data_IF_266741979919
#
_entry.id   IF_266741979919
#
_cell.length_a   1.000
_cell.length_b   1.000
_cell.length_c   1.000
_cell.angle_alpha   90.00
_cell.angle_beta   90.00
_cell.angle_gamma   90.00
#
_symmetry.space_group_name_H-M   'P 1'
#
loop_
_entity.id
_entity.type
_entity.pdbx_description
1 polymer ?
#
# COMPACT_ATOMS: atom_id res chain seq x y z
N UNK A 1 10.56 4.75 -14.65
CA UNK A 1 9.99 5.24 -13.33
C UNK A 1 8.83 4.74 -12.88
N UNK A 2 8.44 5.28 -11.40
CA UNK A 2 7.13 4.27 -10.96
C UNK A 2 6.08 3.82 -12.02
N UNK A 3 5.25 3.24 -11.77
CA UNK A 3 3.64 3.22 -12.25
C UNK A 3 3.08 4.37 -11.60
N UNK A 4 2.07 5.08 -12.08
CA UNK A 4 1.32 5.59 -11.01
C UNK A 4 -0.54 4.94 -10.47
N UNK A 5 -0.22 5.80 -9.31
CA UNK A 5 -1.87 5.42 -9.00
C UNK A 5 -2.90 5.11 -9.70
N UNK A 6 -3.24 6.15 -10.81
CA UNK A 6 -4.00 5.83 -11.08
C UNK A 6 -4.02 4.57 -12.06
N UNK A 7 -2.94 3.98 -12.75
CA UNK A 7 -2.61 2.92 -13.56
C UNK A 7 -2.63 1.52 -12.61
N UNK A 8 -2.32 1.63 -10.98
CA UNK A 8 -2.67 0.27 -10.17
C UNK A 8 -4.37 0.60 -9.97
N UNK A 9 -5.24 1.83 -9.52
CA UNK A 9 -6.56 1.75 -10.19
C UNK A 9 -7.01 1.05 -11.24
N UNK A 10 -6.20 1.28 -12.59
CA UNK A 10 -7.31 0.29 -13.32
C UNK A 10 -6.75 -1.24 -13.44
N UNK A 11 -5.22 -1.53 -12.84
CA UNK A 11 -4.91 -3.03 -12.56
C UNK A 11 -6.22 -3.26 -11.66
N UNK A 12 -6.20 -3.07 -10.59
CA UNK A 12 -7.19 -3.12 -9.70
C UNK A 12 -8.89 -3.49 -9.58
N UNK A 13 -8.94 -2.32 -10.85
CA UNK A 13 -10.39 -2.42 -11.40
C UNK A 13 -10.51 -3.50 -12.57
N UNK A 14 -9.70 -4.06 -13.12
CA UNK A 14 -9.46 -5.61 -14.10
C UNK A 14 -9.62 -6.75 -13.85
N UNK A 15 -9.16 -6.66 -12.09
CA UNK A 15 -8.99 -7.60 -10.88
C UNK A 15 -10.57 -8.05 -10.79
N UNK A 16 -10.93 -6.64 -10.26
CA UNK A 16 -12.11 -7.09 -9.63
C UNK A 16 -13.56 -7.01 -10.38
N UNK A 17 -13.40 -6.76 -11.85
CA UNK A 17 -14.37 -6.69 -12.91
C UNK A 17 -13.96 -8.36 -13.52
N UNK A 18 -13.27 -8.77 -13.58
CA UNK A 18 -13.21 -10.25 -14.38
C UNK A 18 -13.37 -11.28 -13.00
N UNK A 19 -13.16 -10.94 -11.71
CA UNK A 19 -13.65 -11.84 -10.38
C UNK A 19 -15.33 -12.22 -10.28
N UNK A 20 -15.52 -14.25 -10.68
CA UNK A 20 -16.55 -14.58 -10.21
C UNK A 20 -17.05 -14.09 -8.88
N UNK A 21 -16.44 -14.39 -7.52
CA UNK A 21 -16.68 -14.65 -6.35
C UNK A 21 -16.55 -12.78 -5.80
N UNK A 22 -16.48 -12.99 -4.57
CA UNK A 22 -16.27 -11.76 -3.66
C UNK A 22 -14.44 -11.48 -4.27
N UNK A 23 -14.57 -10.06 -4.18
CA UNK A 23 -12.90 -9.41 -4.17
C UNK A 23 -12.66 -8.96 -2.46
N UNK A 24 -11.54 -9.58 -1.93
CA UNK A 24 -11.10 -9.07 -0.75
C UNK A 24 -9.48 -7.98 -1.02
N UNK A 25 -9.36 -7.09 -1.04
CA UNK A 25 -8.24 -6.18 -0.87
C UNK A 25 -7.65 -5.80 0.39
N UNK A 26 -6.91 -6.61 0.40
CA UNK A 26 -5.92 -5.89 1.64
C UNK A 26 -5.00 -4.65 1.20
N UNK A 27 -4.59 -4.09 2.46
CA UNK A 27 -4.11 -2.97 1.87
C UNK A 27 -3.27 -1.73 3.04
N UNK A 28 -2.68 -1.26 3.64
CA UNK A 28 -2.14 0.07 4.06
C UNK A 28 -3.25 0.90 4.97
N UNK A 29 -3.90 0.78 5.93
CA UNK A 29 -4.64 1.95 6.22
C UNK A 29 -4.64 3.46 5.75
N UNK A 30 -3.23 3.59 6.16
CA UNK A 30 -3.18 4.70 5.87
C UNK A 30 -2.72 5.49 4.02
N UNK A 31 -3.02 4.37 2.98
CA UNK A 31 -3.32 4.55 1.82
C UNK A 31 -4.08 5.06 1.21
N UNK A 32 -4.94 6.71 2.20
CA UNK A 32 -6.24 7.00 2.05
C UNK A 32 -6.69 6.73 -0.10
N UNK A 33 -5.43 7.36 -0.78
CA UNK A 33 -5.28 7.16 -2.21
C UNK A 33 -5.55 5.73 -2.58
N UNK A 34 -5.32 4.84 -2.72
CA UNK A 34 -5.99 2.98 -2.64
C UNK A 34 -6.84 3.21 -2.06
N UNK A 35 -7.58 3.41 -0.94
CA UNK A 35 -8.49 2.87 -0.63
C UNK A 35 -9.90 3.57 -2.15
N UNK A 36 -9.28 5.14 -2.06
CA UNK A 36 -10.69 5.47 -2.86
C UNK A 36 -10.26 5.01 -3.98
N UNK A 37 -9.52 4.27 -4.87
CA UNK A 37 -9.00 3.84 -5.57
C UNK A 37 -9.84 2.14 -5.70
N UNK A 38 -9.88 1.39 -4.71
CA UNK A 38 -10.39 0.17 -4.81
C UNK A 38 -12.09 0.54 -4.70
N UNK A 39 -12.32 1.60 -4.03
CA UNK A 39 -14.08 2.18 -4.02
C UNK A 39 -14.65 2.69 -5.69
N UNK A 40 -13.78 3.25 -5.86
CA UNK A 40 -13.76 3.67 -8.09
C UNK A 40 -14.16 2.36 -8.16
N UNK A 41 -13.20 1.37 -8.58
CA UNK A 41 -13.18 0.55 -9.04
C UNK A 41 -14.23 -0.74 -8.66
N UNK A 42 -14.89 -0.98 -7.14
CA UNK A 42 -15.70 -1.32 -7.18
C UNK A 42 -17.29 -1.08 -7.48
N UNK A 43 -17.27 0.24 -7.44
CA UNK A 43 -18.55 0.85 -7.93
C UNK A 43 -18.62 0.87 -10.05
N UNK A 44 -17.24 1.42 -10.33
CA UNK A 44 -17.49 1.07 -11.94
C UNK A 44 -17.92 -0.47 -12.02
N UNK A 45 -17.34 -1.20 -11.05
CA UNK A 45 -17.72 -2.97 -11.23
C UNK A 45 -19.25 -3.21 -11.05
N UNK A 46 -20.06 -2.53 -10.48
CA UNK A 46 -21.66 -2.48 -9.99
C UNK A 46 -21.07 -2.92 -8.56
N UNK A 47 -19.90 -2.88 -8.05
CA UNK A 47 -20.27 -3.58 -6.78
C UNK A 47 -20.45 -3.04 -5.30
N UNK A 48 -20.44 -3.22 -4.67
CA UNK A 48 -21.00 -2.23 -3.13
C UNK A 48 -19.10 -3.33 -2.41
N UNK A 49 -18.65 -1.72 -1.59
CA UNK A 49 -17.70 -1.73 -0.57
C UNK A 49 -17.88 -2.00 0.55
N UNK A 50 -17.34 -3.37 1.48
CA UNK A 50 -17.23 -3.61 2.96
C UNK A 50 -16.28 -3.28 3.32
N UNK A 51 -16.07 -3.05 4.69
CA UNK A 51 -14.66 -2.40 5.52
C UNK A 51 -14.31 -2.95 6.70
N UNK A 52 -13.13 -3.88 6.74
CA UNK A 52 -12.43 -4.44 7.57
C UNK A 52 -11.47 -4.35 8.52
N UNK A 53 -11.68 -3.60 9.46
CA UNK A 53 -10.57 -2.97 10.55
C UNK A 53 -10.92 -1.47 11.11
N UNK A 54 -10.35 -1.55 12.07
CA UNK A 54 -10.43 -0.58 12.91
C UNK A 54 -9.70 0.96 12.61
N UNK A 55 -8.26 0.38 11.86
CA UNK A 55 -7.71 1.66 11.26
C UNK A 55 -7.77 1.42 10.06
N UNK A 56 -8.81 1.09 9.35
CA UNK A 56 -9.00 1.45 7.65
C UNK A 56 -10.50 2.39 8.23
N UNK A 57 -11.18 1.81 9.06
CA UNK A 57 -12.69 2.67 9.17
C UNK A 57 -12.32 3.75 10.04
N UNK A 58 -11.52 4.38 11.06
CA UNK A 58 -10.66 5.49 11.51
C UNK A 58 -9.95 6.46 10.64
N UNK A 59 -9.22 5.97 9.10
CA UNK A 59 -8.79 6.57 8.48
C UNK A 59 -9.79 6.83 7.50
N UNK A 60 -10.74 6.13 7.28
CA UNK A 60 -12.01 6.63 5.99
C UNK A 60 -12.90 7.34 7.18
N UNK A 61 -13.10 8.09 8.34
CA UNK A 61 -13.77 8.57 9.13
C UNK A 61 -13.61 9.92 8.74
N UNK A 62 -11.81 10.18 9.13
CA UNK A 62 -10.89 11.52 8.75
C UNK A 62 -10.89 11.99 7.60
N UNK A 63 -10.68 10.88 6.38
CA UNK A 63 -10.54 11.04 5.13
C UNK A 63 -11.81 11.31 4.77
N UNK A 64 -12.63 11.46 5.13
CA UNK A 64 -14.42 11.25 4.43
C UNK A 64 -14.56 13.32 5.35
N UNK A 65 -14.30 13.31 6.71
CA UNK A 65 -14.17 14.77 7.01
C UNK A 65 -13.56 15.99 6.25
N UNK A 66 -12.28 15.26 5.72
CA UNK A 66 -11.43 16.27 4.68
C UNK A 66 -11.68 16.06 3.06
N UNK A 67 -12.84 15.33 3.10
CA UNK A 67 -13.50 15.53 1.70
C UNK A 67 -12.50 14.61 0.58
N UNK A 68 -11.93 13.82 1.27
CA UNK A 68 -11.10 12.80 0.36
C UNK A 68 -12.36 11.68 -0.22
N UNK A 69 -13.38 11.26 0.52
CA UNK A 69 -14.39 10.39 -0.20
C UNK A 69 -15.30 10.76 -0.98
N UNK A 70 -15.51 12.23 -1.20
CA UNK A 70 -16.08 12.58 -1.82
C UNK A 70 -16.65 12.28 -3.23
N UNK A 71 -18.36 12.00 -3.28
CA UNK A 71 -18.79 11.14 -4.80
C UNK A 71 -18.46 9.23 -4.57
N UNK A 72 -17.63 8.83 -3.84
CA UNK A 72 -17.74 7.57 -3.34
C UNK A 72 -19.05 7.02 -3.26
N UNK A 73 -19.47 5.67 -3.22
CA UNK A 73 -20.53 4.96 -2.89
C UNK A 73 -20.39 4.69 -0.92
N UNK A 74 -20.96 5.00 0.10
CA UNK A 74 -21.17 4.30 0.96
C UNK A 74 -21.00 3.20 1.80
N UNK A 75 -19.65 2.78 2.27
CA UNK A 75 -19.30 1.58 2.61
C UNK A 75 -20.62 0.90 3.31
N UNK A 76 -21.00 -0.07 2.96
CA UNK A 76 -21.95 -1.56 3.65
C UNK A 76 -21.47 -1.90 5.33
N UNK A 77 -22.42 -2.04 5.76
CA UNK A 77 -21.91 -2.41 6.85
C UNK A 77 -21.54 -3.88 7.38
N UNK A 78 -20.98 -4.48 7.83
CA UNK A 78 -20.71 -5.82 8.26
C UNK A 78 -21.99 -6.75 8.18
N UNK A 79 -23.02 -6.52 8.80
CA UNK A 79 -24.02 -7.00 8.80
C UNK A 79 -25.15 -7.22 8.31
N UNK A 80 -24.52 -6.28 7.04
CA UNK A 80 -25.07 -6.98 5.32
C UNK A 80 -24.48 -7.49 4.67
N UNK A 81 -23.37 -8.07 5.22
CA UNK A 81 -22.60 -9.05 4.63
C UNK A 81 -23.57 -10.09 3.62
N UNK A 82 -24.40 -10.66 4.75
CA UNK A 82 -25.29 -12.24 4.57
C UNK A 82 -26.17 -11.87 3.27
N UNK A 83 -26.65 -10.40 2.95
CA UNK A 83 -27.68 -9.75 1.84
C UNK A 83 -26.98 -10.08 0.58
N UNK A 84 -25.67 -9.59 0.03
CA UNK A 84 -25.39 -9.04 -0.64
C UNK A 84 -24.41 -10.61 -1.54
N UNK A 85 -25.13 -10.41 -2.97
CA UNK A 85 -24.96 -11.58 -3.50
C UNK A 85 -22.98 -11.35 -4.04
N UNK A 86 -22.42 -12.78 -4.03
CA UNK A 86 -20.90 -12.79 -4.03
C UNK A 86 -20.05 -11.86 -4.52
N UNK A 87 -20.49 -11.90 -6.01
CA UNK A 87 -20.45 -11.36 -7.32
C UNK A 87 -20.15 -9.35 -7.12
N UNK A 88 -21.38 -9.07 -6.12
CA UNK A 88 -21.44 -8.11 -5.74
C UNK A 88 -20.81 -7.51 -5.04
N UNK A 89 -20.02 -7.90 -4.63
CA UNK A 89 -19.41 -7.57 -3.21
C UNK A 89 -17.34 -7.23 -3.37
N UNK A 90 -16.98 -6.41 -2.70
CA UNK A 90 -15.79 -5.63 -2.48
C UNK A 90 -15.23 -5.63 -1.01
N UNK A 91 -14.24 -6.60 -0.55
CA UNK A 91 -14.13 -5.95 1.32
C UNK A 91 -12.33 -5.17 1.21
N UNK A 92 -12.60 -4.18 1.68
CA UNK A 92 -11.50 -3.55 2.13
C UNK A 92 -11.08 -3.87 3.30
N UNK A 93 -9.60 -4.66 3.91
CA UNK A 93 -9.70 -5.31 4.82
C UNK A 93 -7.77 -4.62 5.40
N UNK A 94 -7.57 -4.85 6.50
CA UNK A 94 -6.34 -4.76 7.05
C UNK A 94 -5.59 -6.01 7.39
N UNK A 95 -4.32 -6.24 7.30
CA UNK A 95 -3.85 -7.50 7.40
C UNK A 95 -2.59 -8.19 6.35
N UNK A 96 -2.28 -6.63 5.32
CA UNK A 96 -1.50 -6.23 4.09
C UNK A 96 0.20 -7.33 4.81
N UNK A 97 0.55 -7.27 5.67
CA UNK A 97 1.92 -7.27 6.33
C UNK A 97 1.82 -8.76 7.11
N UNK A 98 0.67 -9.72 7.22
CA UNK A 98 0.92 -10.53 7.83
C UNK A 98 0.41 -10.73 9.75
N UNK A 99 -0.35 -9.37 9.85
CA UNK A 99 -0.53 -9.31 11.37
C UNK A 99 -1.73 -9.90 11.98
N UNK A 100 -1.35 -10.90 13.02
CA UNK A 100 -2.40 -11.92 13.34
C UNK A 100 -3.52 -11.54 13.97
N UNK A 101 -3.93 -10.32 14.82
CA UNK A 101 -5.05 -9.96 14.78
C UNK A 101 -5.77 -8.97 13.84
N UNK A 102 -5.08 -9.03 12.78
CA UNK A 102 -6.24 -8.15 11.25
C UNK A 102 -6.84 -8.92 11.09
N UNK A 103 -7.69 -8.42 10.18
CA UNK A 103 -9.09 -8.55 9.72
C UNK A 103 -8.33 -9.83 8.52
N UNK A 104 -8.00 -9.07 7.50
CA UNK A 104 -7.18 -10.68 6.87
C UNK A 104 -6.99 -12.03 7.38
N UNK A 105 -6.31 -11.88 8.40
CA UNK A 105 -5.40 -13.04 8.94
C UNK A 105 -6.88 -13.72 10.12
N UNK A 106 -7.82 -12.91 10.58
CA UNK A 106 -8.80 -13.29 10.97
C UNK A 106 -10.00 -14.33 9.82
N UNK A 107 -9.89 -13.46 8.64
CA UNK A 107 -10.56 -14.42 7.82
C UNK A 107 -9.50 -15.38 7.61
N UNK A 108 -8.52 -15.49 7.11
CA UNK A 108 -8.23 -16.83 6.82
C UNK A 108 -8.06 -17.89 7.64
N UNK A 109 -8.46 -17.92 9.26
CA UNK A 109 -8.98 -18.71 9.99
C UNK A 109 -9.92 -18.61 10.47
N UNK A 110 -10.98 -18.87 9.39
CA UNK A 110 -12.48 -18.66 9.44
C UNK A 110 -13.16 -17.89 11.17
N UNK A 111 -11.91 -17.24 11.48
CA UNK A 111 -12.50 -16.46 12.90
C UNK A 111 -13.58 -15.52 12.75
N UNK A 112 -14.22 -15.26 11.71
CA UNK A 112 -14.99 -14.08 11.45
C UNK A 112 -16.03 -14.27 11.83
N UNK A 113 -17.01 -13.61 12.54
CA UNK A 113 -18.31 -14.39 12.60
C UNK A 113 -19.56 -13.87 11.61
N UNK A 114 -19.22 -12.65 10.74
CA UNK A 114 -20.63 -11.91 10.66
C UNK A 114 -19.82 -11.84 9.05
N UNK A 115 -18.54 -12.02 8.24
CA UNK A 115 -17.69 -11.94 7.48
C UNK A 115 -17.17 -13.07 7.12
N UNK A 116 -17.16 -13.65 5.70
CA UNK A 116 -16.41 -15.24 5.30
C UNK A 116 -16.07 -15.30 3.88
N UNK A 117 -15.03 -15.66 3.35
CA UNK A 117 -14.84 -16.38 2.13
C UNK A 117 -14.48 -17.27 1.63
N UNK A 118 -15.12 -17.87 0.67
CA UNK A 118 -14.90 -19.18 0.29
C UNK A 118 -14.97 -19.51 -0.85
N UNK A 119 -14.92 -20.61 -1.59
CA UNK A 119 -13.67 -21.24 -2.50
C UNK A 119 -14.34 -20.43 -3.55
N UNK A 120 -13.39 -20.25 -4.52
CA UNK A 120 -13.90 -19.09 -5.91
C UNK A 120 -14.01 -17.49 -5.85
N UNK A 121 -13.80 -16.95 -4.39
CA UNK A 121 -13.46 -15.83 -3.97
C UNK A 121 -11.64 -15.36 -3.89
N UNK A 122 -11.54 -14.26 -4.21
CA UNK A 122 -10.42 -13.74 -4.93
C UNK A 122 -9.61 -12.60 -3.27
N UNK A 123 -8.31 -12.96 -2.86
CA UNK A 123 -7.56 -12.03 -1.82
C UNK A 123 -6.54 -11.25 -2.98
N UNK A 124 -6.79 -10.13 -3.31
CA UNK A 124 -5.38 -8.94 -3.79
C UNK A 124 -4.60 -8.86 -2.76
N UNK A 125 -3.53 -8.76 -2.56
CA UNK A 125 -2.33 -8.07 -1.63
C UNK A 125 -1.87 -6.86 -2.52
N UNK A 126 -2.32 -5.74 -1.99
CA UNK A 126 -2.06 -4.40 -2.68
C UNK A 126 -1.01 -4.01 -1.67
N UNK A 127 -0.43 -4.41 -1.30
CA UNK A 127 0.82 -4.18 -0.51
C UNK A 127 2.38 -4.86 -0.89
N UNK A 128 3.51 -4.37 -0.75
CA UNK A 128 4.38 -4.74 -0.76
C UNK A 128 4.94 -5.46 0.26
N UNK A 129 5.30 -6.71 0.67
CA UNK A 129 5.86 -7.34 1.48
C UNK A 129 7.27 -6.23 2.35
N UNK A 130 7.59 -6.00 3.99
CA UNK A 130 8.00 -5.32 4.07
C UNK A 130 9.17 -6.41 4.66
N UNK A 131 10.47 -6.24 4.55
CA UNK A 131 11.13 -7.44 5.08
C UNK A 131 10.89 -7.91 6.33
N UNK A 132 11.08 -8.61 6.95
CA UNK A 132 11.16 -9.48 8.32
C UNK A 132 9.28 -9.80 8.26
N UNK A 133 8.27 -9.73 7.89
CA UNK A 133 7.39 -9.73 7.48
C UNK A 133 6.63 -11.36 6.87
N UNK A 134 7.25 -11.60 6.14
CA UNK A 134 7.27 -13.14 4.77
C UNK A 134 6.74 -13.83 5.51
N UNK A 135 7.14 -14.06 6.72
CA UNK A 135 6.17 -15.54 7.25
C UNK A 135 5.04 -15.52 7.80
N UNK A 136 4.85 -14.80 8.30
CA UNK A 136 3.23 -14.15 8.68
C UNK A 136 2.35 -14.22 7.34
N UNK A 137 3.09 -13.41 6.20
CA UNK A 137 2.18 -13.28 4.94
C UNK A 137 2.11 -14.56 4.26
N UNK A 138 3.20 -15.00 4.63
CA UNK A 138 3.30 -16.99 3.47
C UNK A 138 2.24 -17.85 4.45
N UNK A 139 2.13 -17.79 5.68
CA UNK A 139 0.97 -18.56 6.74
C UNK A 139 -0.42 -18.36 6.23
N UNK A 140 -0.83 -17.04 6.61
CA UNK A 140 -2.15 -16.45 5.49
C UNK A 140 -2.67 -16.96 4.28
N UNK A 141 -1.65 -16.34 3.38
CA UNK A 141 -1.82 -17.34 1.91
C UNK A 141 -1.59 -18.76 1.85
N UNK A 142 -1.50 -19.52 2.59
CA UNK A 142 -1.52 -20.75 2.37
C UNK A 142 -2.89 -21.18 3.04
N UNK A 143 -3.44 -20.56 3.76
CA UNK A 143 -4.41 -20.76 4.71
C UNK A 143 -5.58 -20.31 3.67
N UNK A 144 -5.37 -19.61 3.00
CA UNK A 144 -6.14 -19.06 2.10
C UNK A 144 -6.31 -19.61 0.70
N UNK A 145 -5.45 -20.02 0.28
CA UNK A 145 -5.16 -20.96 -0.90
C UNK A 145 -6.06 -22.35 -0.57
N UNK A 146 -5.50 -23.11 1.18
CA UNK A 146 -6.11 -24.35 1.20
C UNK A 146 -7.77 -24.24 1.38
N UNK A 147 -8.49 -22.89 1.65
CA UNK A 147 -9.77 -22.28 1.48
C UNK A 147 -10.05 -22.73 0.00
N UNK A 148 -9.29 -22.82 -1.13
CA UNK A 148 -10.02 -22.15 -2.67
C UNK A 148 -10.10 -21.25 -2.97
N UNK A 149 -9.29 -20.29 -2.37
CA UNK A 149 -9.14 -18.74 -2.43
C UNK A 149 -8.07 -18.50 -3.35
N UNK A 150 -8.54 -17.72 -4.37
CA UNK A 150 -7.12 -17.25 -5.27
C UNK A 150 -7.08 -15.67 -5.02
N UNK A 151 -5.07 -16.26 -5.27
CA UNK A 151 -4.78 -15.11 -4.28
C UNK A 151 -4.08 -14.11 -5.88
N UNK A 152 -4.35 -12.61 -5.77
CA UNK A 152 -3.39 -11.78 -6.61
C UNK A 152 -2.41 -10.77 -6.02
N UNK A 153 -1.24 -11.00 -6.42
CA UNK A 153 -0.28 -9.97 -6.22
C UNK A 153 0.43 -8.95 -6.94
N UNK A 154 1.28 -8.18 -6.59
CA UNK A 154 2.31 -7.44 -7.77
C UNK A 154 3.13 -7.91 -8.66
N UNK A 155 3.10 -9.23 -8.77
CA UNK A 155 3.68 -9.88 -9.80
C UNK A 155 2.45 -10.43 -11.04
N UNK A 156 1.52 -10.61 -10.61
CA UNK A 156 -0.04 -11.38 -11.65
C UNK A 156 -0.28 -9.74 -12.12
N UNK A 157 -0.23 -8.75 -11.61
CA UNK A 157 -1.16 -7.87 -11.75
C UNK A 157 -0.68 -6.37 -11.08
N UNK A 158 -0.91 -5.27 -11.82
CA UNK A 158 -0.62 -4.11 -11.46
C UNK A 158 -1.40 -3.27 -10.07
N UNK A 159 -1.28 -4.19 -9.07
CA UNK A 159 -2.17 -3.76 -8.03
C UNK A 159 -1.55 -3.11 -6.70
N UNK A 160 -0.18 -3.23 -6.82
CA UNK A 160 0.56 -2.09 -5.90
C UNK A 160 1.57 -1.19 -6.68
N UNK A 161 1.94 -0.28 -6.10
CA UNK A 161 3.20 0.52 -6.11
C UNK A 161 4.08 1.24 -5.29
N UNK A 162 5.28 1.53 -5.35
CA UNK A 162 5.81 2.00 -3.82
C UNK A 162 5.66 3.63 -3.82
N UNK A 163 5.57 3.91 -2.58
CA UNK A 163 4.97 5.79 -2.48
C UNK A 163 6.41 6.26 -2.22
N UNK A 164 7.45 5.37 -3.00
CA UNK A 164 9.01 6.15 -3.06
C UNK A 164 9.73 6.11 -4.25
N UNK A 165 10.12 7.80 -4.30
CA UNK A 165 10.74 7.75 -5.83
C UNK A 165 11.81 6.44 -6.18
N UNK A 166 12.18 6.12 -7.68
CA UNK A 166 12.78 5.61 -7.84
C UNK A 166 13.70 6.71 -8.48
N UNK A 167 15.14 6.34 -9.03
CA UNK A 167 16.25 7.14 -9.06
C UNK A 167 15.89 8.08 -10.26
N UNK A 168 15.16 7.52 -11.54
CA UNK A 168 15.11 8.55 -12.41
C UNK A 168 14.12 9.85 -12.01
N UNK A 169 13.22 9.59 -11.11
CA UNK A 169 12.32 10.39 -9.83
C UNK A 169 13.56 11.52 -9.13
N UNK A 170 14.32 10.81 -8.63
CA UNK A 170 15.23 11.61 -7.91
C UNK A 170 16.36 12.61 -8.61
N UNK A 171 16.45 12.05 -9.72
CA UNK A 171 17.17 12.49 -10.63
C UNK A 171 16.92 14.54 -11.17
N UNK A 172 15.34 13.86 -11.28
CA UNK A 172 14.04 15.10 -11.81
C UNK A 172 14.36 15.92 -10.60
N UNK A 173 14.17 15.76 -9.07
CA UNK A 173 13.80 16.50 -7.86
C UNK A 173 15.13 17.03 -7.99
N UNK A 174 16.31 16.34 -8.60
CA UNK A 174 17.79 17.25 -8.00
C UNK A 174 17.71 18.52 -8.83
N UNK A 175 17.29 18.03 -10.27
CA UNK A 175 17.26 18.92 -11.70
C UNK A 175 16.77 19.93 -11.44
N UNK A 176 15.68 20.45 -10.24
CA UNK A 176 14.59 21.39 -10.12
C UNK A 176 15.40 22.15 -8.92
N UNK A 177 15.43 21.35 -7.86
CA UNK A 177 16.17 21.80 -6.41
C UNK A 177 17.68 22.37 -6.99
N UNK A 178 17.84 21.85 -7.57
CA UNK A 178 19.50 22.22 -7.48
C UNK A 178 20.90 22.48 -6.33
N UNK A 179 20.61 21.69 -5.66
CA UNK A 179 20.89 21.80 -3.87
C UNK A 179 22.43 21.83 -4.37
N UNK A 180 23.06 22.85 -3.25
CA UNK A 180 24.71 22.87 -3.26
C UNK A 180 25.41 21.68 -2.51
N UNK A 181 24.44 21.04 -1.39
CA UNK A 181 24.49 20.02 -0.50
C UNK A 181 23.29 19.21 -0.58
N UNK A 182 23.69 17.68 -0.53
CA UNK A 182 23.11 16.56 -0.26
C UNK A 182 23.29 16.35 0.73
N UNK A 183 22.32 15.67 1.19
CA UNK A 183 22.13 14.80 2.31
C UNK A 183 21.27 13.61 2.41
N UNK A 184 21.94 12.35 2.05
CA UNK A 184 20.63 11.49 1.56
C UNK A 184 19.78 10.76 3.10
N UNK A 185 18.93 10.59 3.11
CA UNK A 185 18.32 10.25 4.58
C UNK A 185 17.10 9.23 4.01
N UNK A 186 16.20 8.92 5.13
CA UNK A 186 14.62 7.70 5.09
C UNK A 186 15.22 6.40 3.97
N UNK A 187 16.49 5.76 4.85
CA UNK A 187 16.45 4.26 4.29
C UNK A 187 17.32 3.41 5.10
N UNK A 188 18.00 2.32 4.64
CA UNK A 188 18.77 1.74 5.54
C UNK A 188 20.02 2.31 5.20
N UNK A 189 21.69 1.42 5.27
CA UNK A 189 22.42 2.05 5.42
C UNK A 189 23.22 1.28 3.85
N UNK A 190 22.58 0.75 2.85
CA UNK A 190 22.97 0.14 1.54
C UNK A 190 22.08 1.43 0.88
N UNK A 191 20.70 1.60 0.93
CA UNK A 191 19.93 2.77 0.52
C UNK A 191 20.67 4.14 0.51
N UNK A 192 21.40 4.52 1.80
CA UNK A 192 21.41 6.05 2.09
C UNK A 192 22.85 6.38 0.95
N UNK A 193 23.71 5.14 1.27
CA UNK A 193 25.12 5.35 0.23
C UNK A 193 24.54 5.05 -1.18
N UNK A 194 23.90 4.13 -1.60
CA UNK A 194 23.32 4.22 -3.13
C UNK A 194 22.99 5.86 -3.29
N UNK A 195 21.85 6.35 -2.61
CA UNK A 195 21.57 8.05 -2.93
C UNK A 195 22.44 8.59 -2.52
N UNK A 196 23.12 8.45 -1.70
CA UNK A 196 24.61 9.76 -2.00
C UNK A 196 25.39 9.41 -3.29
N UNK A 197 25.77 7.92 -3.52
CA UNK A 197 26.11 8.25 -4.84
C UNK A 197 25.73 8.84 -6.09
N UNK A 198 24.24 8.23 -5.91
CA UNK A 198 23.37 8.91 -6.59
C UNK A 198 23.01 10.90 -6.85
N UNK A 199 23.31 11.17 -5.57
CA UNK A 199 22.90 12.96 -5.88
C UNK A 199 24.78 13.37 -6.65
N UNK A 200 25.88 12.41 -5.97
CA UNK A 200 27.11 12.99 -6.81
C UNK A 200 27.27 13.00 -7.79
N UNK A 201 26.65 11.68 -8.60
CA UNK A 201 26.89 11.48 -10.38
C UNK A 201 25.88 12.47 -11.03
N UNK A 202 24.83 12.79 -9.82
CA UNK A 202 24.14 13.84 -10.70
C UNK A 202 24.52 15.47 -10.21
N UNK A 203 25.85 15.15 -9.87
CA UNK A 203 26.21 16.73 -9.86
C UNK A 203 26.15 17.76 -8.48
N UNK A 204 25.85 17.31 -7.65
CA UNK A 204 25.67 17.98 -6.27
C UNK A 204 26.67 18.00 -5.55
N UNK A 205 27.25 19.39 -5.62
CA UNK A 205 28.66 19.68 -5.22
C UNK A 205 29.39 19.18 -3.34
N UNK A 206 28.63 19.27 -2.53
CA UNK A 206 28.32 17.97 -1.69
C UNK A 206 28.03 17.48 -0.98
N UNK A 207 28.34 16.18 -0.83
CA UNK A 207 26.92 14.78 -0.31
C UNK A 207 27.78 14.50 0.93
N UNK A 208 26.92 14.87 2.15
CA UNK A 208 27.35 14.44 3.10
C UNK A 208 26.63 13.15 3.67
N UNK A 209 27.14 12.23 3.93
CA UNK A 209 26.72 11.01 4.49
C UNK A 209 26.62 10.78 5.71
N UNK A 210 25.42 11.10 6.33
CA UNK A 210 25.44 11.32 7.84
C UNK A 210 24.40 10.21 8.73
N UNK A 211 24.59 9.83 9.68
CA UNK A 211 23.36 8.76 10.57
C UNK A 211 23.11 9.69 11.26
N UNK A 212 22.30 8.62 12.03
CA UNK A 212 21.29 8.91 13.38
C UNK A 212 22.09 9.50 14.26
N UNK A 213 21.98 10.41 14.91
CA UNK A 213 22.78 11.03 15.80
C UNK A 213 23.48 12.05 15.48
N UNK A 214 24.44 12.26 14.07
CA UNK A 214 25.45 13.12 13.61
C UNK A 214 25.12 14.47 13.66
N UNK A 215 25.49 15.27 14.16
CA UNK A 215 25.25 16.75 13.80
C UNK A 215 26.42 17.21 12.87
N UNK A 216 25.34 17.63 11.00
CA UNK A 216 26.23 18.16 10.18
C UNK A 216 25.92 19.71 10.61
N UNK A 217 26.89 20.33 10.04
CA UNK A 217 27.53 22.08 10.02
C UNK A 217 27.16 21.64 8.49
N UNK A 218 25.93 23.07 8.16
CA UNK A 218 26.07 22.98 6.63
C UNK A 218 26.63 24.13 6.43
N UNK A 219 27.05 25.44 7.53
CA UNK A 219 27.69 26.64 7.42
C UNK A 219 28.26 27.01 8.62
N UNK A 220 29.78 28.16 8.48
CA UNK A 220 30.11 27.95 7.53
C UNK A 220 31.04 27.34 6.80
N UNK A 221 31.57 27.34 5.74
CA UNK A 221 32.53 26.57 4.83
C UNK A 221 31.97 25.37 4.23
N UNK A 222 32.49 23.96 4.11
CA UNK A 222 32.11 23.32 3.17
C UNK A 222 31.20 22.17 4.78
N UNK A 223 29.84 21.60 3.89
CA UNK A 223 29.44 20.35 4.54
C UNK A 223 30.60 19.57 5.43
N UNK A 224 30.23 19.54 6.89
CA UNK A 224 31.57 18.61 7.28
C UNK A 224 30.82 18.20 8.94
N UNK A 225 30.58 16.96 9.27
CA UNK A 225 30.07 16.12 10.10
C UNK A 225 30.87 16.74 11.41
N UNK A 226 30.23 17.22 12.51
CA UNK A 226 31.13 17.60 13.85
C UNK A 226 30.84 17.32 15.08
N UNK A 227 30.02 16.08 15.39
CA UNK A 227 29.72 15.17 15.95
C UNK A 227 29.12 14.02 15.43
#
# INVERSE_FOLDING_TARGET
>A
ESPSEVAVGEGLKGVIQSAKGRVAVTTFSSNVGRIVSIAKAARDAGRQCLVLGRSLKRVIDVAGELGYMDGLPEFIAEEDFGFIPRENLVIICTGSQGEPLAALAKLSREEMKSVSLTAGDTVVFSSRTIPGNEKGILEIKNRLIDLGIKIIEDGDALVHVSGHPRRSELRKMYQWVRPQIGVPVHGEAAHLVAQGSLMSVSGIGQVAQVRDGDMLRLYPGAATIID
#
